data_IF_834989445924
#
_entry.id   IF_834989445924
#
_cell.length_a   1.000
_cell.length_b   1.000
_cell.length_c   1.000
_cell.angle_alpha   90.00
_cell.angle_beta   90.00
_cell.angle_gamma   90.00
#
_symmetry.space_group_name_H-M   'P 1'
#
loop_
_entity.id
_entity.type
_entity.pdbx_description
1 polymer ?
#
# COMPACT_ATOMS: atom_id res chain seq x y z
N UNK A 1 -0.12 27.21 18.19
CA UNK A 1 -0.99 28.29 19.24
C UNK A 1 -2.17 27.48 19.32
N UNK A 2 -2.87 26.97 17.72
CA UNK A 2 -3.96 26.98 17.50
C UNK A 2 -4.89 25.62 18.83
N UNK A 3 -3.73 24.62 18.22
CA UNK A 3 -3.70 23.34 19.41
C UNK A 3 -3.76 23.22 20.53
N UNK A 4 -3.29 24.81 21.28
CA UNK A 4 -3.09 25.05 22.57
C UNK A 4 -4.43 25.88 23.28
N UNK A 5 -4.95 26.29 22.81
CA UNK A 5 -6.05 27.31 22.83
C UNK A 5 -7.76 26.21 23.43
N UNK A 6 -8.47 26.91 24.19
CA UNK A 6 -9.87 26.54 24.27
C UNK A 6 -10.25 26.09 23.25
N UNK A 7 -11.61 25.17 23.20
CA UNK A 7 -12.53 24.83 22.26
C UNK A 7 -13.08 26.08 22.01
N UNK A 8 -13.64 25.94 20.59
CA UNK A 8 -14.89 27.23 20.18
C UNK A 8 -13.97 28.56 20.69
N UNK A 9 -12.83 29.22 20.85
CA UNK A 9 -12.15 30.04 20.65
C UNK A 9 -12.26 30.96 19.44
N UNK A 10 -12.53 32.07 19.51
CA UNK A 10 -12.72 33.22 18.26
C UNK A 10 -11.01 33.29 18.04
N UNK A 11 -10.72 33.48 16.60
CA UNK A 11 -8.97 33.82 16.19
C UNK A 11 -9.40 35.13 15.32
N UNK A 12 -8.83 36.02 15.62
CA UNK A 12 -8.48 37.02 14.84
C UNK A 12 -6.96 37.10 14.48
N UNK A 13 -6.57 37.13 12.76
CA UNK A 13 -5.84 37.41 12.39
C UNK A 13 -5.55 38.45 11.34
N UNK A 14 -4.46 39.07 11.99
CA UNK A 14 -4.06 40.28 11.31
C UNK A 14 -3.04 40.33 10.74
N UNK A 15 -2.38 40.98 9.30
CA UNK A 15 -1.37 40.55 8.46
C UNK A 15 -1.17 42.53 7.97
N UNK A 16 0.33 42.90 8.50
CA UNK A 16 0.66 44.13 8.30
C UNK A 16 1.88 43.78 8.21
N UNK A 17 2.33 43.75 6.51
CA UNK A 17 3.98 44.03 6.35
C UNK A 17 4.42 42.58 6.41
N UNK A 18 5.67 42.01 6.84
CA UNK A 18 6.21 41.43 7.34
C UNK A 18 5.73 40.30 8.67
N UNK A 19 4.68 41.24 9.69
CA UNK A 19 4.22 40.85 10.65
C UNK A 19 2.48 40.32 10.72
N UNK A 20 2.55 39.11 11.15
CA UNK A 20 1.15 38.62 11.56
C UNK A 20 0.37 38.21 12.83
N UNK A 21 -0.16 39.56 13.58
CA UNK A 21 -0.94 39.25 14.79
C UNK A 21 -2.22 38.71 14.92
N UNK A 22 -1.64 37.15 15.91
CA UNK A 22 -3.04 36.37 16.04
C UNK A 22 -3.78 36.62 17.29
N UNK A 23 -4.85 37.38 17.34
CA UNK A 23 -5.28 37.53 18.49
C UNK A 23 -6.50 35.94 19.05
N UNK A 24 -6.53 35.81 20.00
CA UNK A 24 -7.35 34.57 20.93
C UNK A 24 -7.60 35.08 21.95
N UNK A 25 -9.04 34.97 22.09
CA UNK A 25 -9.32 35.49 23.61
C UNK A 25 -8.67 36.87 24.32
N UNK A 26 -8.01 36.82 25.59
CA UNK A 26 -7.01 37.79 25.78
C UNK A 26 -5.50 37.18 25.40
N UNK A 27 -5.20 36.53 24.92
CA UNK A 27 -3.82 36.47 24.02
C UNK A 27 -3.63 37.12 22.68
N UNK A 28 -2.31 37.51 22.94
CA UNK A 28 -2.00 38.22 21.51
C UNK A 28 -0.79 37.58 21.45
N UNK A 29 -0.73 36.87 19.80
CA UNK A 29 0.41 36.52 19.25
C UNK A 29 1.72 37.53 18.22
N UNK A 30 2.46 38.12 18.06
CA UNK A 30 3.00 38.33 17.13
C UNK A 30 4.11 37.53 16.37
N UNK A 31 3.68 37.34 14.94
CA UNK A 31 4.47 36.04 14.12
C UNK A 31 5.17 37.53 12.89
N UNK A 32 6.64 36.81 12.41
CA UNK A 32 7.11 36.67 11.48
C UNK A 32 6.46 36.18 10.17
N UNK A 33 5.93 36.41 9.25
CA UNK A 33 5.71 36.07 8.07
C UNK A 33 6.33 36.67 6.76
N UNK A 34 6.32 35.70 5.85
CA UNK A 34 6.59 35.72 4.36
C UNK A 34 6.03 36.39 3.42
N UNK A 35 6.51 37.38 2.49
CA UNK A 35 5.64 37.82 1.39
C UNK A 35 4.97 36.45 0.65
N UNK A 36 3.24 36.76 0.60
CA UNK A 36 2.31 35.93 -0.42
C UNK A 36 3.33 35.37 -1.76
N UNK A 37 3.95 36.36 -2.25
CA UNK A 37 4.58 36.54 -3.72
C UNK A 37 5.89 35.53 -3.54
N UNK A 38 6.32 34.95 -2.30
CA UNK A 38 7.51 34.09 -2.36
C UNK A 38 6.93 32.96 -1.88
N UNK A 39 5.95 32.38 -2.19
CA UNK A 39 5.15 31.45 -1.85
C UNK A 39 5.22 30.64 -3.40
N UNK A 40 5.72 29.21 -3.38
CA UNK A 40 5.75 28.63 -4.63
C UNK A 40 4.31 28.22 -5.21
N UNK A 41 3.83 28.94 -6.20
CA UNK A 41 2.85 28.62 -6.75
C UNK A 41 2.90 27.28 -7.95
N UNK A 42 1.91 26.19 -7.72
CA UNK A 42 1.70 25.33 -7.94
C UNK A 42 1.12 25.61 -9.35
N UNK A 43 1.65 25.14 -10.07
CA UNK A 43 1.44 25.82 -11.71
C UNK A 43 0.01 24.86 -11.79
N UNK A 44 -0.70 25.33 -12.68
CA UNK A 44 -2.01 25.03 -13.17
C UNK A 44 -1.90 23.30 -13.98
N UNK A 45 -2.08 22.35 -12.99
CA UNK A 45 -2.15 21.12 -13.97
C UNK A 45 -3.04 21.41 -15.28
N UNK A 46 -2.66 21.57 -16.46
CA UNK A 46 -3.49 21.74 -17.43
C UNK A 46 -3.55 19.93 -18.30
N UNK A 47 -4.41 18.94 -17.15
CA UNK A 47 -4.23 17.49 -17.55
C UNK A 47 -4.15 17.37 -18.96
N UNK A 48 -3.20 16.32 -19.31
CA UNK A 48 -3.78 15.80 -20.94
C UNK A 48 -4.62 14.43 -20.48
N UNK A 49 -4.93 13.74 -19.47
CA UNK A 49 -5.99 12.40 -19.07
C UNK A 49 -7.02 13.18 -18.29
N UNK A 50 -8.10 13.10 -18.76
CA UNK A 50 -9.07 13.74 -17.57
C UNK A 50 -10.02 12.70 -17.16
N UNK A 51 -10.28 11.80 -16.00
CA UNK A 51 -10.69 10.79 -15.28
C UNK A 51 -11.78 11.03 -14.01
N UNK A 52 -12.82 9.88 -14.05
CA UNK A 52 -13.42 10.39 -12.96
C UNK A 52 -13.36 8.71 -11.93
N UNK A 53 -13.42 8.55 -11.06
CA UNK A 53 -13.41 7.16 -9.89
C UNK A 53 -14.04 7.29 -8.67
N UNK A 54 -15.15 6.65 -8.14
CA UNK A 54 -15.84 6.46 -6.67
C UNK A 54 -14.28 6.68 -5.45
N UNK A 55 -14.32 7.28 -4.51
CA UNK A 55 -13.41 7.70 -3.63
C UNK A 55 -13.79 6.04 -3.01
N UNK A 56 -14.41 5.49 -2.54
CA UNK A 56 -14.01 4.27 -2.38
C UNK A 56 -13.46 3.11 -3.34
N UNK A 57 -13.73 3.32 -4.47
CA UNK A 57 -12.49 2.41 -5.18
C UNK A 57 -11.72 2.57 -5.16
N UNK A 58 -10.95 4.28 -5.59
CA UNK A 58 -9.28 4.65 -5.32
C UNK A 58 -8.83 3.96 -3.77
N UNK A 59 -9.55 4.09 -3.28
CA UNK A 59 -9.13 4.20 -1.37
C UNK A 59 -8.94 2.62 -1.45
N UNK A 60 -10.00 1.40 -1.88
CA UNK A 60 -9.60 0.20 -1.93
C UNK A 60 -8.11 0.36 -2.53
N UNK A 61 -8.32 0.24 -4.30
CA UNK A 61 -6.98 0.32 -4.57
C UNK A 61 -5.63 0.48 -3.62
N UNK A 62 -5.56 1.86 -2.95
CA UNK A 62 -4.77 2.32 -2.09
C UNK A 62 -4.45 0.96 -1.24
N UNK A 63 -5.49 1.08 -0.48
CA UNK A 63 -5.32 0.68 1.16
C UNK A 63 -4.96 -1.57 0.81
N UNK A 64 -5.55 -2.01 -0.52
CA UNK A 64 -4.72 -3.34 -1.08
C UNK A 64 -3.32 -3.07 -1.27
N UNK A 65 -2.89 -2.13 -1.53
CA UNK A 65 -1.50 -2.20 -2.38
C UNK A 65 -0.15 -1.13 -1.66
N UNK A 66 -0.73 -0.12 -1.14
CA UNK A 66 0.39 0.68 -0.63
C UNK A 66 1.87 0.01 0.51
N UNK A 67 0.89 -0.88 1.28
CA UNK A 67 1.93 -1.48 2.51
C UNK A 67 3.53 -1.91 1.44
N UNK A 68 3.30 -2.17 0.32
CA UNK A 68 4.22 -2.98 -0.08
C UNK A 68 5.25 -2.09 -1.27
N UNK A 69 5.21 -0.63 -0.98
CA UNK A 69 6.32 0.49 -1.55
C UNK A 69 7.28 0.50 -0.83
N UNK A 70 8.21 0.20 -1.62
CA UNK A 70 9.54 0.26 -0.52
C UNK A 70 9.86 1.68 0.04
N UNK A 71 10.61 1.84 0.67
CA UNK A 71 11.11 2.83 1.76
C UNK A 71 12.81 3.30 1.57
N UNK A 72 13.11 4.58 0.93
CA UNK A 72 14.49 5.21 0.67
C UNK A 72 15.14 4.06 0.27
N UNK A 73 14.57 3.45 -0.86
CA UNK A 73 15.46 2.62 -2.14
C UNK A 73 15.66 3.09 -2.79
N UNK A 74 17.23 3.04 -2.98
CA UNK A 74 17.69 3.37 -3.88
C UNK A 74 17.23 3.55 -5.52
N UNK A 75 16.81 2.10 -5.76
CA UNK A 75 15.23 2.63 -7.21
C UNK A 75 14.39 3.23 -6.53
N UNK A 76 13.81 4.61 -6.94
CA UNK A 76 13.58 5.60 -6.81
C UNK A 76 12.25 5.42 -6.77
N UNK A 77 12.14 4.94 -8.04
CA UNK A 77 10.46 4.49 -8.47
C UNK A 77 9.93 3.47 -7.79
N UNK A 78 10.99 2.93 -7.19
CA UNK A 78 10.06 1.52 -6.05
C UNK A 78 9.46 2.46 -4.54
N UNK A 79 9.98 3.42 -4.02
CA UNK A 79 9.37 4.42 -2.97
C UNK A 79 8.15 5.13 -3.63
N UNK A 80 6.90 4.65 -4.55
CA UNK A 80 6.03 4.96 -4.82
C UNK A 80 5.08 3.84 -5.52
N UNK A 81 3.88 3.80 -5.79
CA UNK A 81 2.90 2.98 -6.62
C UNK A 81 2.38 3.18 -7.75
N UNK A 82 2.44 2.59 -8.34
CA UNK A 82 1.94 2.38 -10.05
C UNK A 82 0.75 2.33 -10.13
N UNK A 83 0.17 3.47 -10.80
CA UNK A 83 -1.35 3.71 -11.19
C UNK A 83 -0.71 3.57 -12.81
N UNK A 84 -2.02 2.53 -12.86
CA UNK A 84 -1.72 1.98 -14.29
C UNK A 84 -3.51 1.79 -14.54
N UNK A 85 -3.92 2.61 -16.19
CA UNK A 85 -4.87 2.46 -16.67
C UNK A 85 -4.61 1.48 -17.69
N UNK A 86 -5.28 0.58 -18.33
CA UNK A 86 -5.35 0.13 -19.28
C UNK A 86 -6.61 -0.51 -19.98
N UNK A 87 -7.34 -0.50 -21.26
CA UNK A 87 -8.24 -1.47 -21.50
C UNK A 87 -9.72 -1.59 -20.25
N UNK A 88 -9.74 -0.25 -20.02
CA UNK A 88 -11.05 -0.27 -19.46
C UNK A 88 -11.21 -0.44 -17.62
N UNK A 89 -9.25 -1.24 -17.42
CA UNK A 89 -9.11 -1.25 -15.80
C UNK A 89 -8.30 -0.48 -15.29
N UNK A 90 -8.36 -0.09 -14.18
CA UNK A 90 -7.77 0.42 -13.41
C UNK A 90 -6.99 -0.25 -12.18
N UNK A 91 -5.42 0.06 -12.13
CA UNK A 91 -4.23 -1.06 -11.37
C UNK A 91 -3.44 -0.36 -10.73
N UNK A 92 -3.66 -0.21 -9.56
CA UNK A 92 -2.77 -0.35 -8.55
C UNK A 92 -1.50 -1.51 -8.36
N UNK A 93 0.15 -0.97 -8.47
CA UNK A 93 1.07 -1.79 -8.15
C UNK A 93 1.84 -1.19 -7.14
N UNK A 94 2.31 -2.30 -5.90
CA UNK A 94 3.34 -1.04 -5.10
C UNK A 94 4.32 -2.93 -5.25
N UNK A 95 6.07 -2.59 -5.13
CA UNK A 95 6.90 -3.33 -4.72
C UNK A 95 8.09 -2.97 -3.91
N UNK A 96 8.82 -3.45 -3.25
CA UNK A 96 9.74 -3.44 -3.07
C UNK A 96 11.21 -4.46 -3.34
N UNK A 97 10.67 -4.88 -4.26
CA UNK A 97 11.75 -5.81 -4.60
C UNK A 97 11.45 -7.35 -4.30
N UNK A 98 11.14 -7.19 -2.96
CA UNK A 98 10.45 -8.67 -2.08
C UNK A 98 9.46 -9.39 -2.02
N UNK A 99 8.43 -8.40 -2.48
CA UNK A 99 6.86 -8.50 -2.08
C UNK A 99 6.42 -7.30 -3.43
N UNK A 100 4.99 -8.08 -3.51
CA UNK A 100 4.52 -7.13 -4.80
C UNK A 100 2.85 -6.99 -4.43
N UNK A 101 2.42 -6.39 -4.43
CA UNK A 101 0.65 -6.11 -4.51
C UNK A 101 0.36 -5.39 -5.49
N UNK A 102 -0.74 -5.79 -6.35
CA UNK A 102 -1.66 -4.99 -6.89
C UNK A 102 -2.73 -5.79 -6.57
N UNK A 103 -3.89 -4.86 -7.13
CA UNK A 103 -5.26 -4.28 -6.72
C UNK A 103 -5.97 -4.42 -7.97
N UNK A 104 -6.91 -4.45 -8.69
CA UNK A 104 -7.40 -3.63 -9.95
C UNK A 104 -9.01 -3.57 -9.69
N UNK A 105 -9.55 -3.11 -10.80
CA UNK A 105 -11.22 -2.62 -10.87
C UNK A 105 -11.30 -2.08 -12.26
N UNK A 106 -12.46 -2.55 -12.59
CA UNK A 106 -13.06 -1.79 -13.75
C UNK A 106 -13.54 -0.72 -13.59
N UNK A 107 -13.07 0.64 -14.74
CA UNK A 107 -13.39 1.44 -14.56
C UNK A 107 -14.89 1.61 -16.02
N UNK A 108 -15.67 2.08 -15.06
CA UNK A 108 -16.97 2.75 -15.93
C UNK A 108 -17.00 3.56 -16.62
N UNK A 109 -16.16 4.12 -17.30
CA UNK A 109 -15.82 5.49 -18.48
C UNK A 109 -16.16 4.96 -19.93
N UNK A 110 -16.96 5.85 -20.26
CA UNK A 110 -16.77 5.94 -21.75
C UNK A 110 -15.48 5.77 -22.71
N UNK A 111 -14.44 7.01 -22.29
CA UNK A 111 -13.57 6.85 -22.53
C UNK A 111 -12.51 6.28 -21.35
N UNK A 112 -11.31 5.38 -22.10
CA UNK A 112 -10.65 4.46 -21.27
C UNK A 112 -8.95 4.91 -21.70
N UNK A 113 -8.26 6.25 -20.97
CA UNK A 113 -7.55 6.75 -21.23
C UNK A 113 -6.70 5.38 -20.98
N UNK A 114 -4.98 5.46 -22.00
CA UNK A 114 -4.57 4.50 -21.58
C UNK A 114 -3.14 5.21 -20.49
N UNK A 115 -3.23 5.19 -19.19
CA UNK A 115 -2.28 5.93 -18.11
C UNK A 115 -1.32 4.81 -17.31
N UNK A 116 -0.39 5.49 -17.62
CA UNK A 116 1.08 4.61 -16.64
C UNK A 116 1.85 5.81 -15.91
N UNK A 117 1.66 5.77 -14.72
CA UNK A 117 2.53 6.86 -13.72
C UNK A 117 2.54 6.14 -12.34
N UNK A 118 3.83 6.81 -11.46
CA UNK A 118 3.89 6.36 -10.55
C UNK A 118 3.91 7.68 -9.49
N UNK A 119 2.70 7.87 -8.66
CA UNK A 119 2.85 8.42 -7.60
C UNK A 119 3.68 8.24 -6.12
N UNK A 120 4.27 9.13 -5.51
CA UNK A 120 5.23 9.21 -4.54
C UNK A 120 4.62 8.40 -3.19
N UNK A 121 4.97 7.70 -2.22
CA UNK A 121 4.87 7.20 -0.95
C UNK A 121 4.05 8.06 -0.29
N UNK A 122 4.92 9.58 -0.07
CA UNK A 122 4.14 10.57 0.67
C UNK A 122 2.73 11.22 0.13
N UNK A 123 2.40 11.12 -1.14
CA UNK A 123 1.37 11.06 -2.20
C UNK A 123 0.40 9.95 -1.72
N UNK A 124 0.72 9.09 -2.19
CA UNK A 124 -0.07 7.95 -1.63
C UNK A 124 -0.64 7.97 -0.40
N UNK A 125 0.04 8.22 0.62
CA UNK A 125 -0.53 7.90 2.21
C UNK A 125 -1.07 8.98 2.66
N UNK A 126 -1.23 10.21 2.03
CA UNK A 126 -1.79 11.68 2.25
C UNK A 126 -3.15 11.30 1.49
N UNK A 127 -2.81 11.09 -0.18
CA UNK A 127 -4.52 10.76 -1.00
C UNK A 127 -5.28 9.74 -0.01
N UNK A 128 -4.57 8.27 0.45
CA UNK A 128 -5.61 7.48 1.31
C UNK A 128 -6.27 7.70 2.74
N UNK A 129 -5.27 8.90 3.19
CA UNK A 129 -6.32 9.59 4.65
C UNK A 129 -7.35 10.42 4.04
N UNK A 130 -7.47 11.08 2.94
CA UNK A 130 -8.65 12.09 2.34
C UNK A 130 -9.26 11.73 2.15
N UNK A 131 -9.04 10.32 1.22
CA UNK A 131 -10.57 9.74 0.87
C UNK A 131 -11.38 8.80 1.85
N UNK A 132 -12.42 8.66 1.47
CA UNK A 132 -13.65 8.29 2.30
C UNK A 132 -14.27 7.19 1.64
N UNK A 133 -15.20 6.33 2.30
CA UNK A 133 -16.06 4.91 1.98
C UNK A 133 -17.13 5.42 1.10
N UNK A 134 -17.03 6.63 0.51
CA UNK A 134 -18.29 7.26 -0.28
C UNK A 134 -18.25 6.78 -1.91
N UNK A 135 -19.03 6.91 -2.49
CA UNK A 135 -19.19 6.85 -4.14
C UNK A 135 -19.56 8.18 -4.99
N UNK A 136 -18.78 9.04 -4.06
CA UNK A 136 -18.54 10.54 -4.33
C UNK A 136 -17.13 10.58 -5.49
N UNK A 137 -17.49 11.15 -6.59
CA UNK A 137 -16.87 10.76 -7.37
C UNK A 137 -15.19 11.64 -7.23
N UNK A 138 -14.32 11.21 -7.67
CA UNK A 138 -12.44 12.19 -7.29
C UNK A 138 -12.28 11.94 -9.09
N UNK A 139 -12.35 13.35 -9.29
CA UNK A 139 -11.73 13.91 -10.58
C UNK A 139 -10.37 14.03 -10.50
N UNK A 140 -9.43 13.40 -11.36
CA UNK A 140 -8.28 12.79 -11.66
C UNK A 140 -7.94 13.08 -12.65
N UNK A 141 -6.99 13.86 -12.61
CA UNK A 141 -6.13 15.04 -13.90
C UNK A 141 -4.94 14.71 -14.23
N UNK A 142 -4.12 14.05 -14.78
CA UNK A 142 -2.71 13.79 -15.14
C UNK A 142 -2.28 14.59 -16.22
N UNK A 143 -0.79 15.35 -15.91
CA UNK A 143 0.03 15.92 -16.85
C UNK A 143 1.49 15.11 -16.71
N UNK A 144 2.20 15.51 -17.80
CA UNK A 144 3.39 14.50 -17.85
C UNK A 144 4.29 14.33 -16.30
N UNK A 145 4.34 15.53 -15.53
CA UNK A 145 5.05 15.86 -14.32
C UNK A 145 4.03 16.11 -13.36
N UNK A 146 2.91 15.53 -13.26
CA UNK A 146 1.75 16.50 -11.67
C UNK A 146 0.72 15.19 -12.09
N UNK A 147 -0.23 14.76 -11.13
CA UNK A 147 -1.25 14.49 -10.50
C UNK A 147 -2.21 15.48 -9.71
N UNK A 148 -3.42 15.47 -10.27
CA UNK A 148 -4.33 15.83 -9.38
C UNK A 148 -5.46 15.60 -9.30
N UNK A 149 -6.12 15.46 -7.74
CA UNK A 149 -7.25 14.88 -7.21
C UNK A 149 -8.05 15.91 -7.13
N UNK A 150 -8.98 15.90 -7.42
CA UNK A 150 -10.50 17.05 -6.70
C UNK A 150 -11.43 15.97 -5.99
N UNK A 151 -11.27 16.45 -4.59
CA UNK A 151 -11.99 15.95 -3.74
C UNK A 151 -13.23 16.49 -2.90
N UNK A 152 -14.68 16.82 -4.06
CA UNK A 152 -15.11 17.93 -3.50
C UNK A 152 -14.91 19.23 -3.06
N UNK A 153 -14.41 20.23 -2.51
CA UNK A 153 -14.01 21.52 -3.09
C UNK A 153 -12.30 21.24 -2.57
N UNK A 154 -12.03 20.52 -2.08
CA UNK A 154 -10.32 19.92 -1.60
C UNK A 154 -10.02 19.21 -3.43
N UNK A 155 -8.52 20.18 -3.34
CA UNK A 155 -7.68 19.78 -4.44
C UNK A 155 -6.61 18.75 -3.83
N UNK A 156 -5.82 18.35 -4.21
CA UNK A 156 -4.79 17.71 -4.05
C UNK A 156 -4.14 17.57 -5.45
N UNK A 157 -2.72 17.95 -5.31
CA UNK A 157 -1.75 17.96 -6.15
C UNK A 157 -0.32 17.12 -5.36
N UNK A 158 0.30 16.38 -6.48
CA UNK A 158 1.30 15.78 -6.26
C UNK A 158 1.98 15.77 -7.44
N UNK A 159 3.67 15.90 -7.14
CA UNK A 159 4.41 15.44 -8.68
C UNK A 159 4.49 14.06 -8.75
N UNK A 160 4.53 13.66 -9.86
CA UNK A 160 5.07 12.30 -10.18
C UNK A 160 5.97 12.10 -9.92
N UNK A 161 6.90 10.55 -9.80
CA UNK A 161 8.25 10.01 -9.91
C UNK A 161 8.22 9.65 -11.11
N UNK A 162 9.94 10.52 -11.88
CA UNK A 162 9.62 10.17 -13.27
C UNK A 162 10.84 9.05 -12.92
N UNK A 163 10.41 7.76 -13.74
CA UNK A 163 11.07 6.71 -13.95
C UNK A 163 9.97 5.75 -14.53
N UNK A 164 10.57 4.38 -15.00
CA UNK A 164 10.01 3.57 -15.31
C UNK A 164 9.26 2.50 -14.39
N UNK A 165 8.56 2.28 -13.73
CA UNK A 165 7.73 0.84 -13.02
C UNK A 165 8.30 -0.25 -13.42
N UNK A 166 8.87 -1.50 -12.85
CA UNK A 166 9.47 -2.41 -13.48
C UNK A 166 8.27 -3.45 -14.23
N UNK A 167 8.46 -4.03 -14.97
CA UNK A 167 7.52 -5.07 -15.78
C UNK A 167 7.21 -6.19 -14.58
N UNK A 168 6.30 -5.59 -13.51
CA UNK A 168 5.20 -6.11 -12.72
C UNK A 168 4.71 -7.53 -13.06
N UNK A 169 3.84 -8.19 -14.33
CA UNK A 169 3.52 -9.08 -14.71
C UNK A 169 4.65 -10.53 -14.78
N UNK A 170 5.77 -9.85 -15.31
CA UNK A 170 6.50 -11.46 -15.27
C UNK A 170 7.10 -11.97 -13.80
N UNK A 171 6.63 -10.52 -12.54
CA UNK A 171 6.81 -10.88 -10.97
C UNK A 171 5.77 -12.11 -11.00
N UNK A 172 4.65 -12.21 -10.90
CA UNK A 172 3.31 -12.61 -10.84
C UNK A 172 3.45 -14.20 -11.28
N UNK A 173 3.76 -15.07 -10.51
CA UNK A 173 3.37 -16.69 -10.82
C UNK A 173 2.37 -17.42 -11.93
N UNK A 174 3.14 -17.82 -12.95
CA UNK A 174 1.77 -18.38 -13.86
C UNK A 174 1.10 -18.99 -12.52
N UNK A 175 -0.42 -19.19 -13.19
CA UNK A 175 -1.57 -20.05 -12.39
C UNK A 175 -1.03 -21.71 -12.84
N UNK A 176 -1.00 -22.39 -11.40
CA UNK A 176 -0.55 -23.62 -11.70
C UNK A 176 0.40 -23.65 -9.95
N UNK A 177 0.88 -24.74 -9.84
CA UNK A 177 1.38 -24.93 -8.51
C UNK A 177 0.78 -25.33 -7.28
N UNK A 178 1.04 -26.17 -6.44
CA UNK A 178 0.38 -26.48 -5.15
C UNK A 178 -0.25 -25.58 -4.18
N UNK A 179 -1.44 -25.54 -4.09
CA UNK A 179 -2.52 -24.57 -3.26
C UNK A 179 -2.35 -25.22 -1.89
N UNK A 180 -1.99 -24.10 -0.97
CA UNK A 180 -2.55 -24.08 0.59
C UNK A 180 -3.45 -22.87 0.58
N UNK A 181 -4.62 -24.27 1.37
CA UNK A 181 -5.69 -22.80 1.93
C UNK A 181 -5.70 -23.74 3.52
N UNK A 182 -5.65 -21.59 4.31
CA UNK A 182 -5.33 -21.61 5.53
C UNK A 182 -6.73 -20.84 5.81
N UNK A 183 -7.12 -20.79 7.62
CA UNK A 183 -8.22 -20.11 7.84
C UNK A 183 -7.40 -18.79 8.05
N UNK A 184 -7.37 -17.87 7.82
CA UNK A 184 -6.60 -16.43 7.10
C UNK A 184 -6.23 -15.54 8.85
N UNK A 185 -7.32 -15.99 9.92
CA UNK A 185 -7.07 -15.04 11.33
C UNK A 185 -6.12 -16.05 11.70
N UNK A 186 -6.82 -17.34 12.13
CA UNK A 186 -5.97 -18.76 12.53
C UNK A 186 -4.31 -18.66 12.21
N UNK A 187 -4.39 -18.42 10.92
CA UNK A 187 -2.83 -18.45 10.94
C UNK A 187 -2.01 -17.01 11.26
N UNK A 188 -2.95 -15.85 10.77
CA UNK A 188 -2.31 -14.54 11.34
C UNK A 188 -1.87 -14.63 12.48
N UNK A 189 -2.52 -15.19 13.57
CA UNK A 189 -2.47 -15.52 14.94
C UNK A 189 -1.08 -15.96 15.35
N UNK A 190 -1.08 -17.41 14.39
CA UNK A 190 0.31 -18.15 14.52
C UNK A 190 1.28 -17.52 14.44
N UNK A 191 1.32 -16.88 13.20
CA UNK A 191 2.64 -15.96 12.34
C UNK A 191 2.97 -14.70 13.65
N UNK A 192 1.70 -14.28 13.92
CA UNK A 192 2.10 -12.91 15.18
C UNK A 192 2.74 -13.53 16.18
N UNK A 193 2.10 -14.62 16.83
CA UNK A 193 3.26 -15.22 17.87
C UNK A 193 4.47 -15.57 17.92
N UNK A 194 4.86 -16.82 16.44
CA UNK A 194 6.11 -17.25 16.02
C UNK A 194 7.31 -15.99 15.36
N UNK A 195 6.40 -14.52 15.17
CA UNK A 195 7.37 -13.75 15.19
C UNK A 195 8.19 -13.17 16.23
N UNK A 196 7.42 -13.11 17.36
CA UNK A 196 8.29 -12.58 18.12
C UNK A 196 9.56 -13.22 18.66
N UNK A 197 9.58 -14.50 18.37
CA UNK A 197 11.02 -14.85 18.34
C UNK A 197 11.87 -14.99 16.80
N UNK A 198 11.80 -14.24 15.95
CA UNK A 198 12.08 -14.64 15.16
C UNK A 198 13.16 -13.25 14.66
N UNK A 199 14.84 -13.45 13.83
CA UNK A 199 15.52 -12.69 13.94
C UNK A 199 14.78 -11.53 13.81
N UNK A 200 15.56 -10.31 14.46
CA UNK A 200 14.67 -8.94 14.29
C UNK A 200 15.04 -8.29 13.39
N UNK A 201 16.24 -8.72 12.33
CA UNK A 201 16.69 -7.79 10.87
C UNK A 201 16.09 -8.83 9.75
N UNK A 202 16.34 -10.19 10.00
CA UNK A 202 15.66 -10.78 8.79
C UNK A 202 14.48 -11.12 8.75
N UNK A 203 13.52 -11.30 10.34
CA UNK A 203 11.96 -11.36 10.19
C UNK A 203 11.75 -12.90 9.16
N UNK A 204 12.98 -13.79 9.73
CA UNK A 204 12.17 -15.26 8.65
C UNK A 204 11.43 -16.42 9.49
N UNK A 205 10.78 -16.79 8.55
CA UNK A 205 9.82 -17.42 9.27
C UNK A 205 10.04 -19.14 8.47
N UNK A 206 10.22 -20.37 8.92
CA UNK A 206 9.82 -21.83 7.85
C UNK A 206 8.18 -22.25 7.98
N UNK A 207 8.31 -22.24 6.91
CA UNK A 207 6.92 -23.10 6.82
C UNK A 207 7.36 -24.59 5.85
N UNK A 208 6.69 -25.68 6.85
CA UNK A 208 7.15 -26.64 6.76
C UNK A 208 5.35 -27.02 6.78
N UNK A 209 5.09 -27.85 4.93
CA UNK A 209 3.96 -28.15 4.93
C UNK A 209 3.70 -29.92 4.93
N UNK A 210 3.27 -30.25 5.21
CA UNK A 210 2.95 -31.69 5.17
C UNK A 210 1.74 -32.60 5.78
N UNK A 211 1.31 -33.55 5.05
CA UNK A 211 0.13 -34.14 5.59
C UNK A 211 -1.20 -33.39 5.76
N UNK A 212 -1.45 -32.35 5.37
CA UNK A 212 -2.22 -30.88 5.57
C UNK A 212 -2.14 -30.16 7.26
N UNK A 213 -0.73 -30.48 7.66
CA UNK A 213 -0.51 -29.65 8.58
C UNK A 213 0.53 -28.60 7.52
N UNK A 214 0.58 -27.42 8.91
CA UNK A 214 1.82 -26.51 8.32
C UNK A 214 2.27 -25.98 9.91
N UNK A 215 3.39 -26.41 9.50
CA UNK A 215 4.53 -26.52 10.82
C UNK A 215 5.08 -24.87 10.61
N UNK A 216 5.46 -23.88 11.88
CA UNK A 216 5.48 -22.53 11.64
C UNK A 216 6.86 -22.71 12.78
N UNK A 217 7.96 -22.51 11.95
CA UNK A 217 9.28 -21.95 13.16
C UNK A 217 9.90 -20.42 12.84
N UNK A 218 9.94 -19.96 13.64
CA UNK A 218 10.74 -18.75 14.03
C UNK A 218 12.10 -19.14 14.65
N UNK A 219 13.05 -18.86 14.70
CA UNK A 219 14.62 -18.46 15.25
C UNK A 219 15.25 -17.31 15.34
N UNK A 220 15.65 -17.43 16.80
CA UNK A 220 16.89 -15.95 16.44
C UNK A 220 18.27 -16.54 17.12
N UNK A 221 18.77 -15.64 16.62
CA UNK A 221 20.35 -15.43 17.35
C UNK A 221 20.70 -16.13 18.77
N UNK A 222 20.01 -15.68 19.42
CA UNK A 222 19.66 -16.44 20.63
C UNK A 222 19.59 -17.92 20.95
N UNK A 223 19.49 -18.33 19.90
CA UNK A 223 19.00 -19.60 19.98
C UNK A 223 17.33 -19.82 20.59
N UNK A 224 16.89 -18.76 20.60
CA UNK A 224 15.27 -19.10 20.96
C UNK A 224 14.48 -19.44 19.89
N UNK A 225 13.47 -20.49 20.32
CA UNK A 225 12.85 -20.71 19.04
C UNK A 225 10.88 -20.84 19.32
N UNK A 226 10.42 -20.68 18.42
CA UNK A 226 9.26 -20.90 18.38
C UNK A 226 8.30 -21.53 17.26
N UNK A 227 7.92 -22.48 17.71
CA UNK A 227 7.07 -23.49 16.79
C UNK A 227 5.12 -23.31 17.34
N UNK A 228 4.73 -23.15 15.75
CA UNK A 228 3.22 -23.31 16.05
C UNK A 228 2.35 -24.01 14.78
N UNK A 229 1.59 -24.69 15.00
CA UNK A 229 1.04 -25.83 14.21
C UNK A 229 -0.47 -25.07 13.70
N UNK A 230 -0.98 -25.64 12.61
CA UNK A 230 -2.11 -25.20 12.55
C UNK A 230 -2.46 -25.73 10.57
N UNK A 231 -3.92 -26.99 10.80
CA UNK A 231 -4.17 -27.71 10.15
C UNK A 231 -4.66 -26.58 8.69
N UNK A 232 -3.96 -27.05 7.45
CA UNK A 232 -4.36 -26.11 6.28
C UNK A 232 -4.94 -27.44 5.30
N UNK A 233 -5.74 -26.66 4.13
CA UNK A 233 -5.83 -28.17 2.99
C UNK A 233 -4.90 -28.01 2.44
N UNK A 234 -3.74 -29.00 1.81
CA UNK A 234 -2.55 -29.23 1.84
C UNK A 234 -2.45 -30.80 0.89
N UNK A 235 -2.33 -30.75 -0.57
CA UNK A 235 -2.79 -31.76 -1.10
C UNK A 235 -0.94 -32.57 -1.63
N UNK A 236 -0.01 -31.91 -1.47
CA UNK A 236 1.28 -32.04 -2.56
C UNK A 236 2.34 -32.58 -1.32
N UNK A 237 3.45 -33.07 -2.05
CA UNK A 237 4.82 -33.36 -1.13
C UNK A 237 4.93 -32.09 -0.46
N UNK A 238 5.87 -33.40 0.91
CA UNK A 238 6.79 -32.63 1.76
C UNK A 238 7.28 -30.99 1.59
N UNK A 239 7.05 -30.42 1.79
CA UNK A 239 8.02 -29.04 1.35
C UNK A 239 8.74 -28.29 2.72
N UNK A 240 9.26 -27.92 2.49
CA UNK A 240 10.01 -26.53 3.21
C UNK A 240 10.59 -24.95 2.32
N UNK A 241 9.86 -23.95 3.23
CA UNK A 241 9.93 -22.91 1.96
C UNK A 241 10.30 -21.69 3.13
N UNK A 242 11.31 -20.80 3.14
CA UNK A 242 11.26 -19.99 4.01
C UNK A 242 10.92 -18.05 3.84
N UNK A 243 10.05 -17.42 4.54
CA UNK A 243 9.66 -16.11 4.60
C UNK A 243 10.24 -14.74 5.20
N UNK A 244 9.60 -13.56 5.14
CA UNK A 244 10.49 -13.19 5.79
C UNK A 244 8.32 -12.87 6.65
N UNK A 245 8.24 -13.16 8.07
CA UNK A 245 6.91 -12.82 8.26
C UNK A 245 6.08 -12.19 8.37
N UNK A 246 6.98 -10.40 8.16
CA UNK A 246 6.04 -9.17 8.53
C UNK A 246 5.66 -9.37 6.70
N UNK A 247 6.09 -9.46 5.85
CA UNK A 247 5.14 -9.40 4.02
C UNK A 247 4.54 -10.28 4.20
N UNK A 248 4.44 -11.49 4.84
CA UNK A 248 2.99 -12.79 5.17
C UNK A 248 1.73 -11.94 6.04
N UNK A 249 2.41 -11.32 7.08
CA UNK A 249 1.47 -9.87 7.68
C UNK A 249 1.14 -9.53 7.69
N UNK A 250 1.38 -8.51 6.53
CA UNK A 250 1.00 -7.36 5.71
C UNK A 250 0.04 -7.83 4.74
N UNK A 251 0.06 -9.10 4.36
CA UNK A 251 -0.40 -9.55 3.18
C UNK A 251 -1.88 -10.28 3.47
N UNK A 252 -1.72 -10.73 4.73
CA UNK A 252 -3.11 -11.32 5.62
C UNK A 252 -3.72 -9.68 6.15
N UNK A 253 -3.35 -8.85 6.13
CA UNK A 253 -3.82 -7.62 6.97
C UNK A 253 -4.62 -6.87 5.94
N UNK A 254 -4.81 -7.31 4.91
CA UNK A 254 -5.35 -6.79 3.50
C UNK A 254 -6.32 -7.97 3.27
N UNK A 255 -6.24 -9.53 3.11
CA UNK A 255 -6.84 -10.73 2.57
C UNK A 255 -8.54 -10.17 3.43
N UNK A 256 -9.52 -10.04 2.89
CA UNK A 256 -10.84 -9.73 2.94
C UNK A 256 -11.32 -11.55 3.51
N UNK A 257 -11.13 -12.49 2.77
CA UNK A 257 -11.82 -13.64 2.88
C UNK A 257 -11.12 -14.22 4.02
N UNK A 258 -12.22 -15.44 4.70
CA UNK A 258 -12.18 -16.34 5.56
C UNK A 258 -10.98 -17.32 5.59
N UNK A 259 -10.61 -17.68 4.08
CA UNK A 259 -9.76 -18.50 3.98
C UNK A 259 -8.95 -17.54 2.67
N UNK A 260 -7.58 -17.93 2.83
CA UNK A 260 -6.36 -17.06 2.38
C UNK A 260 -5.79 -18.27 0.72
N UNK A 261 -5.13 -18.25 -0.03
CA UNK A 261 -4.81 -18.82 -0.71
C UNK A 261 -3.36 -19.05 -1.26
N UNK A 262 -2.35 -19.55 -0.62
CA UNK A 262 -1.21 -19.80 -1.53
C UNK A 262 -1.11 -20.33 -2.31
N UNK A 263 -0.36 -20.20 -3.93
CA UNK A 263 -0.33 -21.07 -5.01
C UNK A 263 1.65 -21.11 -5.13
N UNK A 264 1.91 -22.09 -4.64
CA UNK A 264 3.85 -22.48 -4.61
C UNK A 264 3.81 -23.82 -5.40
N UNK A 265 4.76 -23.07 -6.52
CA UNK A 265 5.54 -24.01 -7.21
C UNK A 265 6.99 -24.67 -6.58
N UNK A 266 7.38 -23.97 -5.77
CA UNK A 266 9.08 -24.75 -5.37
C UNK A 266 9.14 -24.04 -4.42
N UNK A 267 10.13 -24.45 -3.48
CA UNK A 267 10.95 -23.89 -2.67
C UNK A 267 11.45 -22.60 -2.31
N UNK A 268 12.33 -22.41 -3.85
CA UNK A 268 12.99 -21.29 -4.65
C UNK A 268 11.65 -20.26 -5.13
N UNK A 269 10.55 -20.56 -5.68
CA UNK A 269 9.94 -19.63 -6.97
C UNK A 269 8.97 -18.55 -5.63
N UNK A 270 9.01 -17.75 -6.72
CA UNK A 270 7.52 -17.07 -5.58
C UNK A 270 6.27 -17.26 -5.33
N UNK A 271 5.77 -16.83 -4.13
CA UNK A 271 4.58 -17.69 -3.66
C UNK A 271 3.11 -16.04 -4.17
N UNK A 272 2.33 -16.62 -4.54
CA UNK A 272 1.63 -16.08 -5.13
C UNK A 272 0.13 -16.03 -4.07
N UNK A 273 -0.27 -15.32 -3.51
CA UNK A 273 -1.13 -15.01 -2.35
C UNK A 273 -2.56 -14.37 -2.71
N UNK A 274 -3.76 -14.84 -2.62
CA UNK A 274 -4.57 -14.54 -2.80
C UNK A 274 -6.18 -14.65 -1.92
N UNK A 275 -7.36 -14.05 -2.25
CA UNK A 275 -8.06 -14.61 -1.63
C UNK A 275 -8.55 -15.46 -1.88
N UNK A 276 -9.33 -16.87 -1.08
CA UNK A 276 -10.49 -17.51 -1.48
C UNK A 276 -12.10 -17.48 -1.63
N UNK A 277 -12.61 -17.21 -2.43
CA UNK A 277 -12.01 -17.78 -3.95
C UNK A 277 -11.34 -16.43 -4.26
N UNK A 278 -10.33 -16.46 -5.18
CA UNK A 278 -9.32 -15.07 -6.07
C UNK A 278 -10.51 -14.73 -6.42
N UNK A 279 -10.15 -12.88 -5.89
CA UNK A 279 -10.38 -12.10 -6.75
C UNK A 279 -9.74 -10.71 -7.35
N UNK A 280 -10.00 -9.48 -7.10
CA UNK A 280 -9.17 -8.19 -7.66
C UNK A 280 -7.70 -8.37 -7.50
N UNK A 281 -7.48 -8.90 -6.44
CA UNK A 281 -6.03 -9.14 -5.57
C UNK A 281 -4.96 -9.56 -5.92
N UNK A 282 -3.75 -9.42 -6.21
CA UNK A 282 -2.54 -11.04 -6.48
C UNK A 282 -1.67 -9.92 -5.28
N UNK A 283 -1.29 -10.79 -4.33
CA UNK A 283 0.17 -10.72 -3.47
C UNK A 283 1.18 -11.65 -3.28
N UNK A 284 2.20 -10.98 -4.45
CA UNK A 284 3.59 -12.41 -4.24
C UNK A 284 4.49 -11.89 -3.32
N UNK A 285 5.11 -13.02 -2.66
CA UNK A 285 6.20 -13.22 -1.82
C UNK A 285 7.41 -13.76 -2.55
N UNK A 286 8.78 -13.26 -2.68
CA UNK A 286 9.59 -14.26 -2.72
C UNK A 286 9.74 -14.56 -0.97
N UNK A 287 10.52 -15.98 -1.51
CA UNK A 287 10.84 -16.74 -0.53
C UNK A 287 12.78 -16.32 -0.21
N UNK A 288 12.68 -16.71 0.74
CA UNK A 288 14.31 -16.27 1.41
C UNK A 288 14.50 -17.96 2.09
N UNK A 289 16.15 -17.48 1.49
CA UNK A 289 17.14 -18.85 2.33
C UNK A 289 17.23 -18.60 3.90
N UNK A 290 16.91 -19.52 4.72
CA UNK A 290 16.67 -19.38 6.24
C UNK A 290 17.49 -20.50 6.91
#
# INVERSE_FOLDING_TARGET
>A
ICKALPDETDLTLEVEGERATLRAGRGRYALGVLPAQDYPAIEAVTGEISLSVPQKVLKRLLEKTQFAMAQQDVRYYLNGLLLEISEGVIRMVATDGHRLALWQSELVTGDNPELRVILPRKAVLELNRLLSESEEEVGIEVSATHIRFQLGDSIFTSKLIDGRFPDYERVIPPKGGVQVRADRDILRQSLTRASILSNEKYRGIRFQLTGGMLHLIANNPEQEEAEEELEVEYGGDDMTIGFNVGYLLDVLGVIDSKTVLFSITDANSSCLVENDPPDAGRYVIMPMRL
#
